data_IF_121591913727
#
_entry.id   IF_121591913727
#
_cell.length_a   1.000
_cell.length_b   1.000
_cell.length_c   1.000
_cell.angle_alpha   90.00
_cell.angle_beta   90.00
_cell.angle_gamma   90.00
#
_symmetry.space_group_name_H-M   'P 1'
#
loop_
_entity.id
_entity.type
_entity.pdbx_description
1 polymer ?
#
# COMPACT_ATOMS: atom_id res chain seq x y z
N UNK A 1 -14.26 -3.76 -5.64
CA UNK A 1 -13.07 -3.62 -5.73
C UNK A 1 -12.50 -2.91 -4.13
N UNK A 2 -11.62 -3.16 -3.38
CA UNK A 2 -11.20 -2.81 -2.29
C UNK A 2 -9.60 -2.11 -2.71
N UNK A 3 -9.16 -1.01 -2.01
CA UNK A 3 -8.05 -0.51 -1.91
C UNK A 3 -7.72 -0.83 -0.56
N UNK A 4 -6.01 -1.84 -0.26
CA UNK A 4 -5.80 -1.88 1.38
C UNK A 4 -4.32 -1.77 1.32
N UNK A 5 -3.91 -1.14 2.44
CA UNK A 5 -2.38 -0.74 2.47
C UNK A 5 -1.83 -1.93 3.38
N UNK A 6 -1.32 -2.93 2.92
CA UNK A 6 -0.09 -3.49 4.22
C UNK A 6 1.48 -3.28 3.88
N UNK A 7 1.91 -3.82 5.41
CA UNK A 7 3.25 -3.27 5.34
C UNK A 7 3.99 -5.11 5.73
N UNK A 8 4.92 -4.84 4.63
CA UNK A 8 5.59 -6.33 4.33
C UNK A 8 7.31 -5.98 4.98
N UNK A 9 7.59 -6.97 5.49
CA UNK A 9 9.13 -6.82 5.86
C UNK A 9 9.82 -7.33 4.97
N UNK A 10 10.76 -6.81 4.71
CA UNK A 10 12.54 -7.10 3.79
C UNK A 10 13.44 -7.48 3.83
N UNK A 11 14.02 -8.06 2.87
CA UNK A 11 15.47 -8.76 3.85
C UNK A 11 16.04 -7.45 4.37
N UNK A 12 17.18 -7.44 5.55
CA UNK A 12 17.90 -6.51 6.09
C UNK A 12 19.45 -6.76 5.32
N UNK A 13 18.93 -5.86 3.89
CA UNK A 13 20.13 -5.28 3.33
C UNK A 13 20.59 -3.91 3.35
N UNK A 14 22.01 -3.30 3.93
CA UNK A 14 21.94 -2.00 3.48
C UNK A 14 21.33 -1.06 2.36
N UNK A 15 21.34 -2.01 0.88
CA UNK A 15 20.19 -1.34 -0.56
C UNK A 15 18.55 -1.06 0.42
N UNK A 16 18.21 -2.34 0.89
CA UNK A 16 16.42 -1.93 1.65
C UNK A 16 16.22 -1.18 2.17
N UNK A 17 17.42 -0.94 3.41
CA UNK A 17 17.13 0.10 4.74
C UNK A 17 17.49 1.15 3.88
N UNK A 18 18.37 1.49 2.77
CA UNK A 18 18.30 2.75 2.74
C UNK A 18 17.09 3.20 1.61
N UNK A 19 16.43 2.00 0.79
CA UNK A 19 15.00 2.36 -0.51
C UNK A 19 14.24 2.40 0.65
N UNK A 20 13.97 1.64 1.66
CA UNK A 20 12.37 1.66 2.29
C UNK A 20 12.40 2.07 3.40
N UNK A 21 13.45 2.13 4.48
CA UNK A 21 13.97 2.49 6.05
C UNK A 21 13.21 1.28 6.49
N UNK A 22 13.18 1.61 8.22
CA UNK A 22 12.72 0.89 9.12
C UNK A 22 11.57 1.55 9.89
N UNK A 23 10.42 0.97 9.82
CA UNK A 23 9.25 1.73 11.28
C UNK A 23 9.87 1.90 12.49
N UNK A 24 9.81 3.23 12.95
CA UNK A 24 10.54 3.38 13.62
C UNK A 24 8.69 4.17 15.36
N UNK A 25 8.77 3.19 16.48
CA UNK A 25 8.19 3.60 17.47
C UNK A 25 8.41 3.99 18.66
N UNK A 26 8.01 4.66 19.78
CA UNK A 26 8.54 5.05 21.00
C UNK A 26 9.88 3.71 21.65
N UNK A 27 8.94 2.42 21.16
CA UNK A 27 9.54 1.60 21.89
C UNK A 27 10.94 1.10 20.74
N UNK A 28 11.40 1.48 20.06
CA UNK A 28 12.56 1.20 18.73
C UNK A 28 12.57 1.51 17.70
N UNK A 29 13.22 0.72 16.97
CA UNK A 29 12.95 0.53 15.25
C UNK A 29 12.90 -1.06 14.55
N UNK A 30 11.91 -1.12 13.87
CA UNK A 30 11.71 -2.54 13.39
C UNK A 30 12.72 -3.44 13.28
N UNK A 31 13.02 -5.06 13.29
CA UNK A 31 13.81 -5.13 13.11
C UNK A 31 14.20 -5.81 11.45
N UNK A 32 13.64 -5.42 10.80
CA UNK A 32 14.03 -5.56 9.28
C UNK A 32 13.00 -4.29 8.94
N UNK A 33 13.79 -3.44 7.79
CA UNK A 33 13.64 -2.79 6.91
C UNK A 33 11.99 -3.14 6.44
N UNK A 34 11.12 -1.94 5.86
CA UNK A 34 9.92 -2.78 5.36
C UNK A 34 9.47 -1.62 4.71
N UNK A 35 8.37 -2.18 3.44
CA UNK A 35 8.05 -1.83 2.56
C UNK A 35 6.05 -1.88 2.63
N UNK A 36 5.68 -0.16 2.52
CA UNK A 36 4.36 -0.03 2.12
C UNK A 36 3.43 -0.66 0.95
N UNK A 37 3.01 -1.92 0.64
CA UNK A 37 2.27 -2.29 -0.19
C UNK A 37 0.69 -1.56 -0.17
N UNK A 38 0.20 -1.21 -1.69
CA UNK A 38 -1.01 -0.39 -1.88
C UNK A 38 -1.75 -1.71 -3.13
N UNK A 39 -2.74 -2.20 -2.10
CA UNK A 39 -3.26 -3.37 -2.91
C UNK A 39 -4.59 -2.88 -3.47
N UNK A 40 -4.74 -3.03 -4.87
CA UNK A 40 -5.93 -3.32 -5.40
C UNK A 40 -6.55 -4.67 -5.65
N UNK A 41 -7.57 -4.70 -4.81
CA UNK A 41 -8.34 -6.58 -4.75
C UNK A 41 -9.74 -5.99 -5.34
N UNK A 42 -10.16 -7.65 -5.74
CA UNK A 42 -11.59 -7.52 -6.10
C UNK A 42 -12.10 -8.28 -4.59
N UNK A 43 -13.01 -7.86 -4.54
CA UNK A 43 -13.81 -8.62 -2.93
C UNK A 43 -13.91 -9.51 -2.76
N UNK A 44 -14.75 -10.30 -3.61
CA UNK A 44 -15.35 -11.47 -4.31
C UNK A 44 -13.90 -12.96 -3.92
N UNK A 45 -13.41 -12.64 -5.05
CA UNK A 45 -12.53 -13.36 -5.04
C UNK A 45 -10.97 -13.16 -4.30
N UNK A 46 -10.87 -12.23 -4.25
CA UNK A 46 -9.87 -11.38 -3.58
C UNK A 46 -8.27 -11.97 -4.41
N UNK A 47 -8.95 -11.67 -5.88
CA UNK A 47 -7.92 -11.28 -6.68
C UNK A 47 -7.32 -9.97 -6.79
N UNK A 48 -6.07 -9.80 -6.65
CA UNK A 48 -4.94 -8.62 -6.88
C UNK A 48 -5.13 -8.14 -8.05
N UNK A 49 -5.26 -7.29 -8.50
CA UNK A 49 -5.66 -6.61 -10.10
C UNK A 49 -4.40 -5.50 -9.80
N UNK A 50 -4.26 -4.91 -9.22
CA UNK A 50 -2.92 -4.03 -9.43
C UNK A 50 -2.27 -3.97 -7.77
N UNK A 51 -0.85 -3.43 -8.10
CA UNK A 51 -0.17 -3.08 -6.70
C UNK A 51 0.66 -2.27 -6.93
N UNK A 52 1.02 -1.23 -6.07
CA UNK A 52 2.23 -0.43 -5.80
C UNK A 52 2.95 -0.46 -4.43
N UNK A 53 4.10 -0.47 -4.42
CA UNK A 53 5.12 -0.57 -3.91
C UNK A 53 5.74 0.61 -3.45
N UNK A 54 6.21 1.24 -2.12
CA UNK A 54 7.11 2.35 -1.67
C UNK A 54 7.56 2.84 -0.34
N UNK A 55 8.07 3.18 0.27
CA UNK A 55 8.71 3.39 1.70
C UNK A 55 8.02 3.10 2.66
N UNK A 56 8.08 2.22 3.93
CA UNK A 56 7.52 2.25 4.32
C UNK A 56 6.43 3.54 5.43
N UNK A 57 7.16 4.99 5.63
CA UNK A 57 6.86 5.79 5.67
C UNK A 57 5.70 6.58 5.00
N UNK A 58 5.55 5.83 3.66
CA UNK A 58 4.45 6.41 2.83
C UNK A 58 2.72 5.97 3.25
N UNK A 59 2.56 7.65 3.06
CA UNK A 59 0.83 7.45 3.51
C UNK A 59 0.19 6.47 2.64
N UNK A 60 -0.72 5.78 3.40
CA UNK A 60 -1.98 5.08 2.38
C UNK A 60 -2.51 5.83 1.48
N UNK A 61 -2.90 6.78 1.91
CA UNK A 61 -3.39 7.80 0.59
C UNK A 61 -2.57 8.50 -0.56
N UNK A 62 -1.14 8.75 -0.40
CA UNK A 62 -0.33 8.99 -1.24
C UNK A 62 -0.30 7.95 -1.88
N UNK A 63 0.17 6.65 -1.37
CA UNK A 63 0.45 5.19 -2.30
C UNK A 63 -0.41 4.78 -2.89
N UNK A 64 -1.82 5.21 -2.53
CA UNK A 64 -3.40 4.33 -3.10
C UNK A 64 -3.29 5.03 -4.51
N UNK A 65 -2.76 6.85 -5.27
CA UNK A 65 -2.73 6.99 -6.06
C UNK A 65 -2.49 6.01 -7.45
N UNK A 66 -1.26 5.34 -6.71
CA UNK A 66 -0.60 4.34 -8.04
C UNK A 66 -1.30 3.39 -7.89
N UNK A 67 -2.12 2.46 -7.82
CA UNK A 67 -2.92 1.73 -8.26
C UNK A 67 -4.38 2.70 -8.86
N UNK A 68 -5.12 3.94 -9.18
CA UNK A 68 -5.95 4.11 -9.72
C UNK A 68 -5.89 4.23 -11.15
N UNK A 69 -4.39 3.90 -12.01
CA UNK A 69 -4.27 3.66 -13.21
C UNK A 69 -5.12 2.29 -13.68
N UNK A 70 -5.52 1.89 -12.89
CA UNK A 70 -6.30 0.48 -13.05
C UNK A 70 -7.91 0.31 -12.86
N UNK A 71 -8.10 1.61 -11.82
CA UNK A 71 -9.72 1.79 -11.50
C UNK A 71 -10.26 2.42 -12.94
N UNK A 72 -11.20 1.70 -13.25
CA UNK A 72 -12.50 2.42 -14.84
C UNK A 72 -13.57 2.94 -14.52
N UNK A 73 -14.31 3.33 -14.96
CA UNK A 73 -15.57 3.93 -15.24
C UNK A 73 -16.49 2.80 -14.42
N UNK A 74 -17.10 2.86 -13.67
CA UNK A 74 -18.31 2.22 -13.22
C UNK A 74 -17.74 1.21 -12.09
N UNK A 75 -16.30 1.13 -11.36
CA UNK A 75 -15.95 0.15 -10.40
C UNK A 75 -16.33 1.09 -8.95
N UNK A 76 -16.53 0.44 -8.30
CA UNK A 76 -17.15 1.09 -7.10
C UNK A 76 -15.95 0.31 -6.00
N UNK A 77 -15.08 1.05 -5.73
CA UNK A 77 -13.73 1.34 -5.08
C UNK A 77 -13.95 1.41 -3.80
N UNK A 78 -13.45 0.66 -2.57
CA UNK A 78 -14.01 0.91 -0.85
C UNK A 78 -12.30 0.78 -0.50
N UNK A 79 -12.03 1.28 0.45
CA UNK A 79 -10.73 1.47 0.76
C UNK A 79 -10.48 2.12 2.66
N UNK A 80 -9.23 1.55 3.47
CA UNK A 80 -9.27 1.62 4.21
C UNK A 80 -8.18 3.19 4.45
N UNK A 81 -9.19 4.24 4.62
CA UNK A 81 -8.45 5.30 4.35
C UNK A 81 -10.08 6.56 4.33
N UNK A 82 -10.07 7.81 3.73
CA UNK A 82 -10.85 8.22 3.12
C UNK A 82 -10.82 8.21 1.48
N UNK A 83 -11.22 6.98 1.28
CA UNK A 83 -11.21 7.00 -0.18
C UNK A 83 -12.44 7.21 -0.54
N UNK A 84 -13.65 7.71 -0.60
CA UNK A 84 -14.72 7.85 -1.35
C UNK A 84 -14.80 8.30 -2.69
N UNK A 85 -14.91 7.25 -4.14
CA UNK A 85 -14.54 7.50 -5.18
C UNK A 85 -15.34 7.08 -5.58
N UNK A 86 -16.48 8.10 -6.04
CA UNK A 86 -17.48 8.10 -7.16
C UNK A 86 -17.18 8.26 -8.52
N UNK A 87 -16.49 7.16 -9.43
CA UNK A 87 -16.52 7.75 -10.98
C UNK A 87 -17.69 7.91 -11.44
N UNK A 88 -17.84 9.03 -12.23
CA UNK A 88 -19.08 9.05 -12.92
C UNK A 88 -18.34 8.46 -14.11
#
# INVERSE_FOLDING_TARGET
>A
MAIDGTTEDVADTPANVVAFGRHKSERGSSAFPQVKGLYLVECGTHAIVDAGFGPVKTSERTGGFRVFRSVTAGMLVIGTGTFTITTC
#
